data_IF_662947783144
#
_entry.id   IF_662947783144
#
_cell.length_a   1.000
_cell.length_b   1.000
_cell.length_c   1.000
_cell.angle_alpha   90.00
_cell.angle_beta   90.00
_cell.angle_gamma   90.00
#
_symmetry.space_group_name_H-M   'P 1'
#
loop_
_entity.id
_entity.type
_entity.pdbx_description
1 polymer ?
#
# COMPACT_ATOMS: atom_id res chain seq x y z
N UNK A 1 -10.51 12.87 -0.92
CA UNK A 1 -10.52 11.87 -2.22
C UNK A 1 -11.49 11.89 -2.85
N UNK A 2 -11.69 12.99 -3.96
CA UNK A 2 -12.45 13.16 -4.93
C UNK A 2 -12.68 12.37 -6.27
N UNK A 3 -14.13 12.84 -7.03
CA UNK A 3 -14.01 11.91 -8.05
C UNK A 3 -12.74 11.40 -8.82
N UNK A 4 -12.31 12.24 -9.14
CA UNK A 4 -11.20 11.97 -9.92
C UNK A 4 -9.41 11.60 -9.08
N UNK A 5 -9.74 11.61 -7.74
CA UNK A 5 -8.78 10.59 -7.23
C UNK A 5 -9.03 8.74 -7.42
N UNK A 6 -9.66 8.87 -7.45
CA UNK A 6 -10.50 7.46 -7.98
C UNK A 6 -10.00 6.70 -8.90
N UNK A 7 -9.82 7.62 -10.06
CA UNK A 7 -9.31 7.33 -11.36
C UNK A 7 -7.72 7.36 -11.64
N UNK A 8 -7.35 8.87 -11.04
CA UNK A 8 -6.26 8.89 -11.25
C UNK A 8 -4.58 8.14 -10.90
N UNK A 9 -5.09 7.74 -9.40
CA UNK A 9 -4.43 6.62 -8.65
C UNK A 9 -4.50 4.83 -9.54
N UNK A 10 -5.66 4.81 -10.03
CA UNK A 10 -5.69 3.74 -10.69
C UNK A 10 -4.13 3.86 -11.89
N UNK A 11 -4.44 4.91 -13.09
CA UNK A 11 -3.80 5.06 -14.17
C UNK A 11 -2.19 5.69 -13.91
N UNK A 12 -1.84 6.29 -12.35
CA UNK A 12 -0.75 6.01 -12.19
C UNK A 12 -0.02 5.20 -11.67
N UNK A 13 -0.72 4.14 -11.01
CA UNK A 13 -0.10 2.78 -10.91
C UNK A 13 0.18 1.99 -12.07
N UNK A 14 -1.01 2.03 -13.08
CA UNK A 14 -0.98 1.23 -14.23
C UNK A 14 0.25 1.75 -14.70
N UNK A 15 0.65 3.25 -14.92
CA UNK A 15 1.95 3.21 -15.80
C UNK A 15 3.40 3.16 -14.86
N UNK A 16 3.44 3.23 -13.28
CA UNK A 16 4.24 2.91 -12.86
C UNK A 16 4.48 1.18 -12.72
N UNK A 17 3.85 0.44 -12.73
CA UNK A 17 4.07 -1.03 -12.54
C UNK A 17 4.45 -1.50 -13.76
N UNK A 18 4.70 -0.75 -14.80
CA UNK A 18 4.90 -0.87 -16.60
C UNK A 18 6.04 -0.20 -16.70
N UNK A 19 6.82 0.79 -15.93
CA UNK A 19 8.26 1.36 -16.17
C UNK A 19 9.10 0.73 -15.40
N UNK A 20 10.18 0.62 -16.34
CA UNK A 20 11.04 -0.44 -16.27
C UNK A 20 12.47 0.21 -15.48
N UNK A 21 12.33 1.22 -15.36
CA UNK A 21 13.33 2.37 -14.66
C UNK A 21 12.93 2.61 -13.13
N UNK A 22 11.66 2.67 -13.04
CA UNK A 22 11.23 2.30 -11.49
C UNK A 22 10.73 1.03 -10.44
N UNK A 23 11.97 1.67 -9.37
CA UNK A 23 12.29 -0.06 -8.50
C UNK A 23 11.77 0.14 -7.48
N UNK A 24 11.17 1.38 -6.41
CA UNK A 24 10.68 1.71 -5.18
C UNK A 24 9.96 2.79 -5.59
N UNK A 25 8.30 3.36 -4.68
CA UNK A 25 7.43 4.32 -4.83
C UNK A 25 7.09 4.85 -3.22
N UNK A 26 7.09 6.36 -3.06
CA UNK A 26 7.09 6.82 -1.85
C UNK A 26 5.97 7.44 -1.90
N UNK A 27 5.12 7.06 -1.07
CA UNK A 27 3.40 8.04 -1.25
C UNK A 27 3.55 9.11 0.07
N UNK A 28 3.05 10.40 -0.18
CA UNK A 28 3.21 10.73 1.29
C UNK A 28 1.86 12.00 0.60
N UNK A 29 1.66 13.03 1.05
CA UNK A 29 0.45 14.15 1.32
C UNK A 29 1.34 15.48 1.06
N UNK A 30 0.94 16.23 0.38
CA UNK A 30 0.55 17.59 -0.18
C UNK A 30 0.11 18.86 1.44
N UNK A 31 0.67 19.92 1.91
CA UNK A 31 -0.20 20.64 2.88
C UNK A 31 -0.11 20.04 4.20
N UNK A 32 -0.72 20.35 5.25
CA UNK A 32 -1.01 20.24 6.40
C UNK A 32 -1.13 18.29 6.75
N UNK A 33 -1.69 17.88 5.85
CA UNK A 33 -1.93 16.14 6.92
C UNK A 33 -1.93 15.10 5.33
N UNK A 34 -1.49 13.60 5.98
CA UNK A 34 -1.51 12.98 4.12
C UNK A 34 -2.99 12.89 3.83
N UNK A 35 -4.15 12.93 4.78
CA UNK A 35 -5.57 13.11 3.69
C UNK A 35 -6.38 13.45 4.81
N UNK A 36 -7.61 13.83 4.77
CA UNK A 36 -8.74 14.13 5.28
C UNK A 36 -9.63 12.77 4.77
N UNK A 37 -9.36 12.13 4.22
CA UNK A 37 -10.31 10.33 3.71
C UNK A 37 -11.36 11.25 2.66
N UNK A 38 -12.42 10.44 2.30
CA UNK A 38 -13.00 10.80 1.01
C UNK A 38 -13.82 12.29 1.06
N UNK A 39 -14.24 13.02 -0.19
CA UNK A 39 -15.07 13.98 -0.32
C UNK A 39 -16.36 14.06 0.09
N UNK A 40 -17.25 14.08 1.25
CA UNK A 40 -18.71 13.58 1.40
C UNK A 40 -19.65 13.97 0.41
N UNK A 41 -19.11 15.54 0.27
CA UNK A 41 -20.40 15.68 -1.24
C UNK A 41 -20.29 15.34 -2.43
N UNK A 42 -18.72 14.45 -2.95
CA UNK A 42 -19.01 13.29 -3.99
C UNK A 42 -19.44 11.97 -3.84
N UNK A 43 -19.08 12.07 -2.29
CA UNK A 43 -19.73 10.28 -1.68
C UNK A 43 -21.25 10.67 -1.98
N UNK A 44 -21.88 11.47 -1.49
CA UNK A 44 -23.40 12.08 -1.24
C UNK A 44 -23.89 12.31 -2.95
N UNK A 45 -23.31 12.67 -3.85
CA UNK A 45 -23.18 12.50 -5.25
C UNK A 45 -23.41 11.01 -5.73
N UNK A 46 -22.65 10.56 -5.56
CA UNK A 46 -22.35 8.88 -5.84
C UNK A 46 -23.53 7.96 -5.57
N UNK A 47 -23.68 7.86 -4.24
CA UNK A 47 -24.81 7.21 -3.10
C UNK A 47 -26.32 7.51 -3.02
N UNK A 48 -26.34 9.01 -2.72
CA UNK A 48 -27.53 9.81 -2.68
C UNK A 48 -28.33 9.68 -4.26
N UNK A 49 -27.64 9.81 -4.99
CA UNK A 49 -28.39 9.89 -6.10
C UNK A 49 -28.15 8.91 -7.56
N UNK A 50 -28.50 7.23 -6.88
CA UNK A 50 -27.90 6.44 -7.82
C UNK A 50 -28.96 6.33 -9.12
N UNK A 51 -28.32 5.57 -10.06
CA UNK A 51 -28.79 5.70 -11.35
C UNK A 51 -29.48 4.11 -11.05
N UNK A 52 -30.72 3.80 -11.83
CA UNK A 52 -31.35 2.80 -11.71
C UNK A 52 -33.51 3.07 -11.39
N UNK A 53 -33.75 1.91 -11.62
CA UNK A 53 -35.29 2.54 -11.65
C UNK A 53 -36.10 1.28 -10.18
N UNK A 54 -35.18 0.15 -9.99
CA UNK A 54 -35.48 -0.59 -8.24
C UNK A 54 -34.31 -0.35 -7.53
N UNK A 55 -34.90 -1.46 -6.76
CA UNK A 55 -33.71 -1.99 -5.95
C UNK A 55 -32.04 -2.81 -6.89
N UNK A 56 -32.51 -3.36 -7.43
CA UNK A 56 -31.79 -4.45 -7.73
C UNK A 56 -30.63 -3.39 -9.14
N UNK A 57 -31.55 -2.72 -9.92
CA UNK A 57 -30.51 -1.87 -10.69
C UNK A 57 -29.50 -1.24 -9.96
N UNK A 58 -30.41 -0.35 -9.05
CA UNK A 58 -29.41 0.49 -8.23
C UNK A 58 -28.28 -0.19 -7.69
N UNK A 59 -28.76 -1.68 -6.93
CA UNK A 59 -27.19 -2.59 -6.48
C UNK A 59 -26.10 -2.65 -7.29
N UNK A 60 -26.62 -3.01 -8.41
CA UNK A 60 -25.49 -3.19 -9.66
C UNK A 60 -24.58 -2.27 -9.96
N UNK A 61 -26.09 -0.78 -9.66
CA UNK A 61 -24.93 0.62 -10.13
C UNK A 61 -23.73 0.46 -9.12
N UNK A 62 -24.29 0.55 -8.03
CA UNK A 62 -23.56 0.62 -6.80
C UNK A 62 -22.62 -0.41 -6.39
N UNK A 63 -22.56 -1.36 -7.18
CA UNK A 63 -21.64 -2.37 -7.17
C UNK A 63 -20.52 -1.88 -7.83
N UNK A 64 -20.72 -1.48 -9.08
CA UNK A 64 -20.06 -1.17 -10.28
C UNK A 64 -18.95 0.00 -9.57
N UNK A 65 -19.19 1.07 -8.97
CA UNK A 65 -18.70 2.03 -7.82
C UNK A 65 -17.75 1.92 -6.95
N UNK A 66 -18.20 0.73 -6.33
CA UNK A 66 -17.05 0.08 -5.45
C UNK A 66 -16.02 -0.77 -5.78
N UNK A 67 -16.17 -1.62 -6.62
CA UNK A 67 -15.61 -1.93 -7.15
C UNK A 67 -14.41 -1.27 -8.13
N UNK A 68 -14.72 -0.79 -8.85
CA UNK A 68 -14.18 0.89 -9.55
C UNK A 68 -13.19 1.58 -8.19
N UNK A 69 -14.07 2.02 -6.82
CA UNK A 69 -12.96 2.65 -5.84
C UNK A 69 -11.90 1.36 -5.20
N UNK A 70 -12.47 0.56 -4.87
CA UNK A 70 -11.28 -0.94 -4.41
C UNK A 70 -10.34 -1.04 -5.48
N UNK A 71 -10.53 -0.74 -6.81
CA UNK A 71 -9.13 -1.29 -7.24
C UNK A 71 -8.29 0.21 -7.33
N UNK A 72 -8.37 1.40 -6.89
CA UNK A 72 -8.09 2.69 -6.77
C UNK A 72 -6.79 2.38 -5.35
N UNK A 73 -6.82 1.10 -4.81
CA UNK A 73 -6.10 0.98 -3.34
C UNK A 73 -5.64 -0.12 -3.95
N UNK A 74 -5.86 -1.33 -4.99
CA UNK A 74 -5.87 -2.90 -5.21
C UNK A 74 -4.49 -2.68 -6.29
N UNK A 75 -4.15 -1.50 -6.95
CA UNK A 75 -3.35 -1.17 -7.75
C UNK A 75 -1.81 -0.77 -7.01
N UNK A 76 -1.79 -0.95 -5.90
CA UNK A 76 -0.43 -0.31 -5.45
C UNK A 76 -0.19 -1.81 -4.63
N UNK A 77 -1.22 -3.03 -4.57
CA UNK A 77 -0.43 -3.98 -4.34
C UNK A 77 -0.20 -5.00 -5.42
N UNK A 78 -0.87 -4.66 -6.66
CA UNK A 78 -0.81 -5.44 -7.78
C UNK A 78 0.53 -4.79 -8.43
N UNK A 79 1.06 -3.32 -7.79
CA UNK A 79 1.85 -3.00 -8.70
C UNK A 79 3.41 -3.81 -8.26
N UNK A 80 4.13 -4.58 -8.44
CA UNK A 80 5.33 -5.55 -8.78
C UNK A 80 6.75 -4.61 -7.94
N UNK A 81 6.26 -3.27 -7.99
CA UNK A 81 7.55 -2.25 -6.81
C UNK A 81 6.96 -2.16 -5.52
N UNK A 82 7.83 -2.00 -4.89
CA UNK A 82 7.58 -1.89 -3.23
C UNK A 82 7.07 -0.49 -2.81
N UNK A 83 6.41 -0.38 -2.00
CA UNK A 83 5.51 0.97 -2.05
C UNK A 83 5.91 1.16 -0.60
N UNK A 84 6.09 2.74 -0.36
CA UNK A 84 6.22 2.88 1.09
C UNK A 84 5.57 4.54 1.04
N UNK A 85 4.52 4.25 2.01
CA UNK A 85 3.39 5.26 2.77
C UNK A 85 4.24 6.19 3.33
N UNK A 86 4.70 7.26 3.48
CA UNK A 86 4.74 8.43 4.01
C UNK A 86 4.08 9.48 4.93
N UNK A 87 3.28 9.15 6.04
CA UNK A 87 2.42 9.52 6.89
C UNK A 87 2.79 10.95 7.64
N UNK A 88 2.38 12.14 7.36
CA UNK A 88 1.75 13.13 8.67
C UNK A 88 0.49 13.86 9.04
N UNK A 89 0.76 13.96 9.84
CA UNK A 89 -0.50 14.87 10.75
C UNK A 89 -1.75 13.17 9.99
N UNK A 90 -3.12 14.06 10.12
CA UNK A 90 -4.31 12.79 9.96
C UNK A 90 -4.23 12.23 8.37
N UNK A 91 -4.24 10.70 8.73
CA UNK A 91 -4.89 9.70 7.79
C UNK A 91 -6.17 9.03 7.91
N UNK A 92 -7.00 9.69 7.35
CA UNK A 92 -8.99 9.56 7.90
C UNK A 92 -9.16 8.67 6.59
N UNK A 93 -10.16 7.65 7.24
CA UNK A 93 -11.17 6.95 6.57
C UNK A 93 -10.22 6.64 5.17
N UNK A 94 -10.51 6.47 4.17
CA UNK A 94 -9.41 6.00 2.93
C UNK A 94 -8.29 6.47 3.06
N UNK A 95 -7.66 7.29 3.58
CA UNK A 95 -6.55 7.44 3.87
C UNK A 95 -5.81 5.85 4.55
N UNK A 96 -6.67 5.29 5.28
CA UNK A 96 -6.21 4.03 6.12
C UNK A 96 -6.36 2.68 5.02
N UNK A 97 -7.28 3.15 4.51
CA UNK A 97 -7.47 2.06 3.13
C UNK A 97 -6.55 2.14 2.26
N UNK A 98 -5.84 3.18 1.98
CA UNK A 98 -4.52 3.47 1.35
C UNK A 98 -3.29 2.75 1.88
N UNK A 99 -2.89 3.25 2.88
CA UNK A 99 -1.70 2.96 3.28
C UNK A 99 -2.03 1.63 3.55
N UNK A 100 -2.78 0.51 3.88
CA UNK A 100 -2.82 -1.11 4.39
C UNK A 100 -2.88 -1.32 3.22
N UNK A 101 -2.79 -0.88 1.88
CA UNK A 101 -2.36 -1.54 0.39
C UNK A 101 -1.45 -1.29 0.09
N UNK A 102 -0.30 -0.19 0.81
CA UNK A 102 0.90 -0.27 0.81
C UNK A 102 1.89 -1.00 1.66
N UNK A 103 3.47 -1.13 1.18
CA UNK A 103 4.03 -2.64 1.76
C UNK A 103 4.60 -2.34 2.96
N UNK A 104 5.44 -0.66 3.17
CA UNK A 104 5.83 -0.25 4.34
C UNK A 104 5.60 1.10 4.38
N UNK A 105 5.33 1.49 5.60
CA UNK A 105 4.77 2.48 6.25
C UNK A 105 5.29 3.72 7.55
N UNK A 106 6.33 4.55 7.59
CA UNK A 106 6.48 5.51 8.47
C UNK A 106 5.71 7.12 8.68
N UNK A 107 5.58 7.20 9.66
CA UNK A 107 4.60 8.20 9.84
C UNK A 107 6.21 9.06 11.16
N UNK A 108 5.10 10.85 10.72
CA UNK A 108 5.61 11.36 11.73
C UNK A 108 4.83 11.52 13.16
N UNK A 109 5.65 12.15 13.80
CA UNK A 109 4.97 12.24 15.53
C UNK A 109 3.89 12.66 15.80
N UNK A 110 3.32 14.05 14.90
CA UNK A 110 1.88 14.36 14.84
C UNK A 110 1.09 13.63 14.25
N UNK A 111 1.10 12.27 13.38
CA UNK A 111 0.32 12.09 12.90
C UNK A 111 -0.51 10.94 13.60
N UNK A 112 -1.95 10.94 13.21
CA UNK A 112 -2.82 9.53 13.62
C UNK A 112 -3.67 8.53 12.29
N UNK A 113 -4.30 8.00 12.77
CA UNK A 113 -5.05 7.18 11.81
C UNK A 113 -6.07 7.38 12.23
N UNK A 114 -7.22 7.18 11.77
CA UNK A 114 -8.33 6.79 11.81
C UNK A 114 -9.72 5.95 10.86
N UNK A 115 -10.10 5.01 11.19
CA UNK A 115 -11.04 3.85 10.38
C UNK A 115 -12.21 4.58 10.93
N UNK A 116 -12.52 5.52 9.38
CA UNK A 116 -13.61 7.11 9.76
C UNK A 116 -14.90 6.41 9.41
N UNK A 117 -15.32 5.46 8.71
CA UNK A 117 -16.46 5.45 8.44
C UNK A 117 -17.86 4.84 8.63
N UNK A 118 -17.59 4.56 9.74
CA UNK A 118 -18.42 3.80 10.73
C UNK A 118 -19.37 5.28 11.34
N UNK A 119 -18.61 6.51 11.45
CA UNK A 119 -19.39 7.98 11.38
C UNK A 119 -19.42 8.64 10.52
N UNK A 120 -19.69 7.96 9.04
CA UNK A 120 -20.35 8.58 7.91
C UNK A 120 -21.48 7.25 7.52
N UNK A 121 -21.87 6.44 8.72
CA UNK A 121 -22.80 5.56 8.12
C UNK A 121 -22.50 3.91 7.34
N UNK A 122 -21.39 4.15 7.41
CA UNK A 122 -20.99 3.03 6.09
C UNK A 122 -20.19 1.75 6.80
N UNK A 123 -19.91 0.84 7.10
CA UNK A 123 -18.39 0.25 6.66
C UNK A 123 -17.69 0.23 5.67
N UNK A 124 -16.61 0.37 6.00
CA UNK A 124 -15.66 0.46 5.33
C UNK A 124 -15.26 -0.39 3.95
N UNK A 125 -15.36 -0.01 2.63
CA UNK A 125 -15.91 -1.34 1.49
C UNK A 125 -14.28 -1.11 0.61
N UNK A 126 -13.72 0.05 0.46
CA UNK A 126 -12.29 0.05 -0.15
C UNK A 126 -10.75 -0.40 0.26
N UNK A 127 -10.60 -1.36 1.52
CA UNK A 127 -9.41 -1.84 1.39
C UNK A 127 -9.16 -2.11 3.46
N UNK A 128 -9.69 -1.26 3.88
CA UNK A 128 -9.64 -1.35 5.51
C UNK A 128 -9.81 -2.48 5.96
N UNK A 129 -10.75 -3.38 5.91
CA UNK A 129 -11.45 -4.30 6.53
C UNK A 129 -10.83 -5.73 5.95
N UNK A 130 -10.43 -5.72 5.07
CA UNK A 130 -9.59 -6.46 3.75
C UNK A 130 -8.11 -6.91 4.33
N UNK A 131 -7.45 -5.75 4.47
CA UNK A 131 -5.97 -5.38 4.78
C UNK A 131 -5.53 -4.81 6.19
N UNK A 132 -5.70 -4.26 6.96
CA UNK A 132 -5.75 -3.67 8.38
C UNK A 132 -5.32 -5.04 9.28
N UNK A 133 -6.49 -5.75 9.18
CA UNK A 133 -6.01 -6.99 9.77
C UNK A 133 -5.21 -8.09 9.78
N UNK A 134 -4.64 -7.97 8.13
CA UNK A 134 -3.06 -8.80 7.62
C UNK A 134 -1.97 -7.69 7.81
N UNK A 135 -1.97 -6.47 8.32
CA UNK A 135 -0.57 -5.89 8.80
C UNK A 135 -0.48 -5.29 9.62
N UNK A 136 -1.30 -5.65 10.89
CA UNK A 136 -1.15 -6.04 12.58
C UNK A 136 -2.12 -7.08 13.00
N UNK A 137 -0.90 -7.87 14.04
CA UNK A 137 -1.60 -8.74 14.81
C UNK A 137 -2.27 -8.49 15.68
N UNK A 138 -3.06 -7.68 16.49
CA UNK A 138 -3.36 -7.09 17.29
C UNK A 138 -4.76 -6.99 16.72
N UNK A 139 -6.01 -8.43 16.58
CA UNK A 139 -7.61 -7.75 15.66
C UNK A 139 -8.40 -7.29 17.47
N UNK A 140 -8.14 -7.27 18.42
CA UNK A 140 -9.18 -6.77 19.67
C UNK A 140 -8.35 -5.36 19.43
N UNK A 141 -7.87 -4.77 18.94
CA UNK A 141 -7.77 -3.32 18.70
C UNK A 141 -7.86 -2.63 17.10
N UNK A 142 -7.65 -3.88 16.50
CA UNK A 142 -8.26 -3.41 15.14
C UNK A 142 -10.17 -3.28 14.80
N UNK A 143 -10.61 -4.26 15.99
CA UNK A 143 -12.29 -4.38 15.81
C UNK A 143 -12.52 -2.68 17.12
N UNK A 144 -12.04 -2.33 17.85
CA UNK A 144 -11.91 -1.34 18.48
C UNK A 144 -11.80 -0.19 17.73
N UNK A 145 -10.57 0.14 16.70
CA UNK A 145 -10.68 0.77 15.79
C UNK A 145 -11.52 1.22 14.86
N UNK A 146 -12.46 0.00 14.37
CA UNK A 146 -13.34 0.00 13.27
C UNK A 146 -14.65 0.50 13.64
N UNK A 147 -14.77 -0.42 14.87
CA UNK A 147 -16.19 0.55 15.42
C UNK A 147 -16.19 1.35 16.12
N UNK A 148 -15.14 1.86 16.94
CA UNK A 148 -15.38 3.48 17.49
C UNK A 148 -14.71 4.38 16.58
N UNK A 149 -14.79 4.55 15.20
CA UNK A 149 -13.65 5.29 14.66
C UNK A 149 -12.91 6.22 15.82
N UNK A 150 -12.32 5.59 16.79
CA UNK A 150 -11.02 6.51 17.35
C UNK A 150 -9.65 7.00 16.56
N UNK A 151 -9.12 7.48 16.72
CA UNK A 151 -7.75 8.29 16.22
C UNK A 151 -6.90 7.11 17.48
N UNK A 152 -6.17 6.62 16.49
CA UNK A 152 -4.51 6.16 16.94
C UNK A 152 -3.39 6.91 16.71
N UNK A 153 -3.11 7.24 17.55
CA UNK A 153 -1.73 8.43 17.63
C UNK A 153 -0.56 7.57 17.15
N UNK A 154 0.78 8.37 16.78
CA UNK A 154 1.50 7.82 16.13
C UNK A 154 2.44 6.77 17.06
N UNK A 155 2.57 6.64 18.67
CA UNK A 155 2.74 5.74 19.26
C UNK A 155 2.12 4.88 19.36
N UNK A 156 0.79 4.80 19.52
CA UNK A 156 0.25 3.30 19.08
C UNK A 156 0.21 2.80 18.42
N UNK A 157 0.23 3.17 17.26
CA UNK A 157 0.44 2.88 15.50
C UNK A 157 1.82 2.08 15.29
N UNK A 158 2.53 2.76 16.15
CA UNK A 158 3.73 2.16 16.55
C UNK A 158 4.04 0.91 16.85
N UNK A 159 3.19 1.03 18.25
CA UNK A 159 3.43 -0.10 19.59
C UNK A 159 2.63 -1.38 18.82
N UNK A 160 1.75 -1.35 17.95
CA UNK A 160 0.83 -2.01 17.22
C UNK A 160 1.36 -2.46 15.68
N UNK A 161 1.92 -2.16 15.23
CA UNK A 161 2.66 -2.60 14.11
C UNK A 161 2.87 -1.75 12.88
N UNK A 162 1.37 -0.85 13.46
CA UNK A 162 1.04 -0.39 11.47
C UNK A 162 1.94 0.10 10.60
N UNK A 163 2.80 1.42 11.97
CA UNK A 163 3.64 1.79 11.35
C UNK A 163 5.57 1.37 11.24
N UNK A 164 6.33 1.20 10.99
CA UNK A 164 7.75 0.39 11.62
C UNK A 164 8.41 1.86 11.96
N UNK A 165 8.38 3.02 11.71
CA UNK A 165 8.89 3.82 12.58
C UNK A 165 8.33 5.45 12.65
N UNK A 166 9.09 5.37 13.53
CA UNK A 166 7.66 7.24 13.88
C UNK A 166 9.14 7.90 13.45
N UNK A 167 8.82 9.67 13.38
CA UNK A 167 9.96 10.40 12.83
C UNK A 167 9.81 11.78 13.29
N UNK A 168 10.28 12.51 13.96
CA UNK A 168 9.96 14.04 14.53
C UNK A 168 9.19 15.16 13.85
N UNK A 169 9.37 14.73 12.36
CA UNK A 169 8.63 15.86 11.38
C UNK A 169 8.81 14.88 10.22
N UNK A 170 7.82 15.62 9.30
CA UNK A 170 8.01 15.17 8.21
C UNK A 170 8.75 15.27 7.04
N UNK A 171 9.59 16.29 7.09
CA UNK A 171 10.72 16.72 6.39
C UNK A 171 11.61 15.59 6.73
N UNK A 172 11.97 15.02 7.95
CA UNK A 172 13.14 14.14 8.54
C UNK A 172 12.69 12.73 8.13
N UNK A 173 10.98 12.43 8.16
CA UNK A 173 9.97 11.19 7.31
C UNK A 173 10.68 11.14 5.51
N UNK A 174 10.19 12.27 5.34
CA UNK A 174 10.05 11.49 3.70
C UNK A 174 12.02 11.82 3.11
N UNK A 175 12.84 11.90 3.88
CA UNK A 175 14.30 12.03 3.64
C UNK A 175 14.49 10.34 3.90
N UNK A 176 14.03 10.04 5.17
CA UNK A 176 14.23 8.77 5.34
C UNK A 176 13.66 7.59 4.37
N UNK A 177 12.32 8.29 4.05
CA UNK A 177 11.15 7.25 3.06
C UNK A 177 12.42 6.77 1.70
N UNK A 178 12.27 8.46 1.34
CA UNK A 178 13.41 8.31 0.32
C UNK A 178 14.49 7.65 0.55
N UNK A 179 15.55 7.60 1.48
CA UNK A 179 16.39 6.85 1.50
C UNK A 179 16.46 4.95 1.26
N UNK A 180 14.86 5.03 2.18
CA UNK A 180 14.76 3.53 2.13
C UNK A 180 14.50 3.22 0.60
N UNK A 181 13.70 3.97 0.12
CA UNK A 181 13.35 3.66 -1.44
C UNK A 181 14.42 3.58 -1.95
N UNK A 182 15.42 4.38 -1.81
CA UNK A 182 17.04 4.26 -3.05
C UNK A 182 17.77 3.13 -2.31
N UNK A 183 17.82 2.38 -1.12
CA UNK A 183 18.66 1.25 -0.50
C UNK A 183 17.79 -0.28 -1.39
N UNK A 184 16.47 0.11 -1.46
CA UNK A 184 15.65 -1.42 -2.06
C UNK A 184 16.45 -1.35 -3.68
N UNK A 185 16.23 0.28 -4.36
CA UNK A 185 16.40 0.35 -5.25
C UNK A 185 17.53 -0.02 -5.85
N UNK A 186 18.69 -0.16 -5.10
CA UNK A 186 20.18 -0.52 -5.05
C UNK A 186 19.89 -2.32 -5.50
N UNK A 187 19.01 -3.25 -5.11
CA UNK A 187 18.71 -4.60 -4.93
C UNK A 187 18.71 -4.56 -5.88
N UNK A 188 18.89 -6.03 -6.61
CA UNK A 188 18.07 -6.87 -7.64
C UNK A 188 16.50 -6.20 -8.09
N UNK A 189 16.15 -5.68 -9.06
CA UNK A 189 14.76 -5.11 -9.67
C UNK A 189 14.84 -6.83 -9.56
N UNK A 190 14.63 -8.03 -10.16
CA UNK A 190 14.33 -9.45 -10.35
C UNK A 190 14.16 -9.64 -8.49
N UNK A 191 14.92 -9.96 -7.90
CA UNK A 191 14.71 -10.30 -6.44
C UNK A 191 13.94 -9.58 -5.81
N UNK A 192 13.11 -8.49 -5.73
CA UNK A 192 13.01 -7.54 -5.14
C UNK A 192 11.20 -7.59 -5.26
N UNK A 193 11.60 -7.22 -6.77
CA UNK A 193 9.48 -7.34 -7.22
C UNK A 193 9.47 -9.02 -6.64
N UNK A 194 10.12 -10.01 -7.19
CA UNK A 194 9.95 -11.20 -6.94
C UNK A 194 9.09 -11.96 -5.48
N UNK A 195 10.04 -11.25 -4.48
CA UNK A 195 9.53 -11.13 -3.04
C UNK A 195 8.29 -10.40 -3.01
N UNK A 196 7.92 -9.10 -3.35
CA UNK A 196 6.49 -8.76 -2.99
C UNK A 196 5.68 -9.47 -3.62
N UNK A 197 5.87 -10.08 -5.07
CA UNK A 197 4.56 -10.89 -5.62
C UNK A 197 4.54 -12.19 -4.72
N UNK A 198 5.14 -12.61 -4.50
CA UNK A 198 5.29 -14.02 -2.99
C UNK A 198 5.26 -13.77 -2.02
N UNK A 199 5.22 -12.80 -1.16
CA UNK A 199 4.67 -12.39 -0.06
C UNK A 199 3.45 -12.28 -0.24
N UNK A 200 2.72 -11.66 -1.19
CA UNK A 200 1.10 -11.25 -1.61
C UNK A 200 0.62 -12.47 -1.60
N UNK A 201 1.18 -13.33 -2.80
CA UNK A 201 0.76 -14.65 -2.78
C UNK A 201 0.55 -15.53 -1.40
N UNK A 202 1.90 -15.19 -0.67
CA UNK A 202 1.97 -15.97 0.30
C UNK A 202 0.30 -15.89 1.72
N UNK A 203 0.55 -15.07 1.14
CA UNK A 203 -0.66 -13.99 2.61
C UNK A 203 -1.88 -14.49 2.29
N UNK A 204 -2.51 -15.31 1.08
CA UNK A 204 -3.39 -15.77 1.03
C UNK A 204 -3.65 -17.42 0.56
N UNK A 205 -2.69 -17.98 0.74
CA UNK A 205 -2.43 -19.10 0.53
C UNK A 205 -1.75 -20.08 1.88
N UNK A 206 -2.15 -21.78 1.63
CA UNK A 206 -1.22 -22.10 2.48
C UNK A 206 0.00 -22.50 2.28
N UNK A 207 1.48 -22.63 3.43
CA UNK A 207 2.43 -22.75 2.57
C UNK A 207 2.89 -23.75 2.05
N UNK A 208 2.43 -24.90 1.78
CA UNK A 208 2.17 -25.65 0.79
C UNK A 208 1.95 -25.38 -0.80
N UNK A 209 0.64 -24.54 -0.63
CA UNK A 209 0.54 -23.73 -1.95
C UNK A 209 1.30 -22.61 -2.11
N UNK A 210 1.99 -22.25 -1.25
CA UNK A 210 3.14 -20.83 -1.66
C UNK A 210 4.16 -21.12 -2.07
N UNK A 211 4.46 -22.11 -1.62
CA UNK A 211 5.92 -23.10 -1.85
C UNK A 211 6.15 -23.97 -3.38
N UNK A 212 4.91 -24.10 -3.91
CA UNK A 212 4.85 -24.60 -4.89
C UNK A 212 4.58 -23.90 -6.18
N UNK A 213 3.83 -22.59 -5.40
CA UNK A 213 4.03 -21.24 -6.20
C UNK A 213 5.45 -20.45 -6.77
N UNK A 214 6.50 -20.19 -5.17
CA UNK A 214 7.37 -20.48 -5.76
C UNK A 214 8.69 -20.73 -6.61
N UNK A 215 8.63 -21.93 -5.89
CA UNK A 215 9.59 -22.88 -7.07
C UNK A 215 8.95 -22.81 -8.69
N UNK A 216 7.77 -22.67 -9.05
CA UNK A 216 7.63 -22.56 -10.02
C UNK A 216 7.51 -21.03 -10.68
N UNK A 217 7.88 -19.97 -10.08
CA UNK A 217 8.28 -18.85 -10.03
C UNK A 217 9.62 -18.55 -10.60
N UNK A 218 10.55 -18.55 -9.74
CA UNK A 218 11.69 -18.99 -9.22
C UNK A 218 12.89 -20.14 -10.45
N UNK A 219 11.61 -20.96 -10.53
CA UNK A 219 12.21 -22.02 -12.29
C UNK A 219 12.70 -20.95 -13.12
N UNK A 220 12.16 -19.94 -13.54
CA UNK A 220 12.77 -18.74 -14.74
C UNK A 220 13.39 -17.93 -13.73
N UNK A 221 12.79 -17.28 -12.81
CA UNK A 221 13.54 -15.64 -12.57
C UNK A 221 14.98 -16.15 -11.70
N UNK A 222 15.48 -17.37 -11.32
CA UNK A 222 16.70 -17.54 -10.96
C UNK A 222 17.97 -17.82 -12.53
N UNK A 223 17.13 -17.70 -13.87
CA UNK A 223 18.18 -17.41 -14.93
C UNK A 223 18.31 -15.90 -15.15
N UNK A 224 18.42 -15.20 -14.05
CA UNK A 224 18.81 -14.20 -14.11
C UNK A 224 20.33 -13.54 -14.58
N UNK A 225 20.96 -12.87 -15.04
CA UNK A 225 22.31 -12.35 -15.05
C UNK A 225 22.84 -11.46 -13.35
N UNK A 226 21.51 -11.12 -12.32
CA UNK A 226 21.75 -10.56 -11.32
C UNK A 226 22.41 -11.35 -10.34
N UNK A 227 21.97 -12.32 -10.36
CA UNK A 227 22.67 -13.61 -9.25
C UNK A 227 24.48 -13.81 -9.78
N UNK A 228 24.29 -14.13 -11.30
CA UNK A 228 25.87 -14.14 -11.60
C UNK A 228 27.01 -13.02 -10.89
N UNK A 229 26.25 -11.78 -11.46
CA UNK A 229 26.95 -10.41 -10.94
C UNK A 229 26.72 -10.28 -9.39
N UNK A 230 26.59 -10.64 -8.52
CA UNK A 230 26.44 -11.07 -7.07
C UNK A 230 27.37 -11.48 -6.81
N UNK A 231 27.64 -12.86 -7.23
CA UNK A 231 28.47 -14.27 -7.13
C UNK A 231 29.77 -13.63 -7.37
N UNK A 232 29.97 -12.77 -8.67
CA UNK A 232 31.16 -12.35 -9.17
C UNK A 232 32.00 -11.43 -8.04
N UNK A 233 30.58 -10.33 -8.06
CA UNK A 233 31.20 -9.31 -6.55
C UNK A 233 31.74 -9.88 -5.45
N UNK A 234 31.24 -11.12 -4.92
CA UNK A 234 32.05 -11.77 -3.60
C UNK A 234 32.54 -12.25 -3.92
N UNK A 235 33.18 -12.88 -4.99
CA UNK A 235 34.18 -13.93 -5.08
C UNK A 235 35.35 -12.95 -5.52
N UNK A 236 35.61 -11.43 -5.68
CA UNK A 236 36.01 -10.59 -5.93
C UNK A 236 36.60 -9.67 -4.84
N UNK A 237 35.53 -10.01 -3.58
CA UNK A 237 35.82 -9.54 -2.57
C UNK A 237 35.25 -7.40 -2.68
N UNK A 238 34.18 -6.98 -3.28
CA UNK A 238 33.52 -6.21 -4.11
C UNK A 238 32.62 -6.45 -2.84
N UNK A 239 31.99 -4.80 -2.44
CA UNK A 239 30.52 -4.75 -1.60
C UNK A 239 29.47 -4.86 -2.68
N UNK A 240 28.48 -6.00 -2.23
CA UNK A 240 27.27 -6.22 -3.03
C UNK A 240 26.39 -4.71 -3.85
N UNK A 241 26.49 -3.94 -2.87
CA UNK A 241 25.95 -1.94 -3.13
C UNK A 241 26.83 -2.05 -4.45
N UNK A 242 27.53 -2.32 -4.54
CA UNK A 242 28.34 -1.80 -6.07
C UNK A 242 27.99 -2.15 -7.07
N UNK A 243 26.90 -3.25 -6.79
CA UNK A 243 26.78 -4.24 -8.23
C UNK A 243 25.55 -3.33 -9.05
N UNK A 244 25.72 -3.30 -10.59
CA UNK A 244 24.98 -2.16 -11.02
C UNK A 244 24.04 -3.40 -11.83
N UNK A 245 22.52 -3.70 -11.56
CA UNK A 245 21.48 -4.47 -12.15
C UNK A 245 20.85 -3.65 -13.59
N UNK A 246 20.58 -4.81 -14.04
CA UNK A 246 19.69 -4.20 -15.52
C UNK A 246 18.31 -3.54 -15.15
N UNK A 247 17.37 -2.79 -16.05
CA UNK A 247 16.18 -2.13 -16.14
C UNK A 247 15.21 -3.38 -15.84
N UNK A 248 13.69 -3.44 -15.45
CA UNK A 248 12.70 -4.67 -15.67
C UNK A 248 11.56 -3.86 -15.42
#
# INVERSE_FOLDING_TARGET
>A
MNKAFWREMVECFNKISRDADCRAVVISGAGKMFTAGIDLMDLASDILQPKGDDVARISWYLRDIITRYQETFSVIEKCPKPVIAAVHGGCIGGGVDLITACDIRYCAQDAFFQVKEVDVGLAADVGTLQRLPKVIGNQSLVNELAFTARKMMADEALGCGLVSRVFPDKEVMLDAALALAAEISSKSPVAVQSTKVNLLYSRNHSVAESLNYVASWNMSMLQTQDITKSVQAVTENKELKSVTFSKL
#
